data_IF_483291651911
#
_entry.id   IF_483291651911
#
_cell.length_a   1.000
_cell.length_b   1.000
_cell.length_c   1.000
_cell.angle_alpha   90.00
_cell.angle_beta   90.00
_cell.angle_gamma   90.00
#
_symmetry.space_group_name_H-M   'P 1'
#
loop_
_entity.id
_entity.type
_entity.pdbx_description
1 polymer ?
#
# COMPACT_ATOMS: atom_id res chain seq x y z
N UNK A 1 21.62 5.67 -26.15
CA UNK A 1 23.50 5.44 -25.32
C UNK A 1 24.52 5.81 -26.68
N UNK A 2 25.17 6.22 -27.01
CA UNK A 2 26.12 6.42 -28.18
C UNK A 2 27.42 5.79 -27.70
N UNK A 3 28.31 5.52 -28.61
CA UNK A 3 29.50 4.57 -28.64
C UNK A 3 30.75 5.52 -27.82
N UNK A 4 30.63 6.35 -27.38
CA UNK A 4 31.31 7.41 -26.11
C UNK A 4 30.91 7.12 -24.64
N UNK A 5 29.23 6.84 -24.84
CA UNK A 5 29.09 6.59 -23.28
C UNK A 5 29.31 5.40 -22.91
N UNK A 6 29.20 4.18 -23.70
CA UNK A 6 29.30 3.11 -23.83
C UNK A 6 30.87 3.03 -23.18
N UNK A 7 32.07 3.23 -24.06
CA UNK A 7 32.99 3.23 -23.31
C UNK A 7 33.66 3.90 -21.93
N UNK A 8 32.82 4.97 -21.72
CA UNK A 8 33.02 5.82 -20.39
C UNK A 8 32.43 4.61 -19.82
N UNK A 9 31.59 4.42 -19.95
CA UNK A 9 31.00 3.17 -18.60
C UNK A 9 31.70 1.99 -18.18
N UNK A 10 32.08 1.40 -19.94
CA UNK A 10 32.83 0.38 -19.68
C UNK A 10 34.31 0.36 -19.14
N UNK A 11 34.79 1.71 -18.83
CA UNK A 11 35.95 1.98 -18.16
C UNK A 11 36.03 2.15 -16.62
N UNK A 12 34.51 2.73 -16.33
CA UNK A 12 34.30 3.12 -15.11
C UNK A 12 33.81 1.78 -14.15
N UNK A 13 33.38 0.86 -15.05
CA UNK A 13 32.71 -0.73 -14.67
C UNK A 13 34.17 -1.64 -13.90
N UNK A 14 34.93 -1.21 -15.05
CA UNK A 14 36.40 -2.05 -15.07
C UNK A 14 37.37 -1.41 -13.90
N UNK A 15 37.45 0.42 -13.84
CA UNK A 15 38.35 0.80 -12.72
C UNK A 15 37.48 0.29 -11.29
N UNK A 16 35.67 -0.46 -11.17
CA UNK A 16 35.63 -0.53 -9.94
C UNK A 16 35.72 -2.41 -9.84
N UNK A 17 36.01 -3.23 -10.86
CA UNK A 17 36.28 -4.58 -10.48
C UNK A 17 35.50 -5.46 -10.92
N UNK A 18 34.24 -4.51 -11.54
CA UNK A 18 32.75 -5.57 -11.96
C UNK A 18 32.91 -6.30 -13.03
N UNK A 19 34.06 -5.66 -14.41
CA UNK A 19 34.22 -6.09 -15.33
C UNK A 19 35.61 -6.21 -16.07
N UNK A 20 35.98 -7.30 -16.52
CA UNK A 20 37.26 -7.60 -17.01
C UNK A 20 37.34 -7.82 -18.56
N UNK A 21 38.48 -6.90 -19.61
CA UNK A 21 38.66 -6.82 -20.73
C UNK A 21 39.44 -8.03 -21.48
N UNK A 22 38.82 -8.94 -21.77
CA UNK A 22 39.60 -9.97 -22.32
C UNK A 22 39.71 -10.05 -23.70
N UNK A 23 41.26 -10.51 -24.21
CA UNK A 23 41.58 -10.42 -25.68
C UNK A 23 41.52 -9.48 -26.60
N UNK A 24 42.41 -9.03 -26.52
CA UNK A 24 42.57 -7.46 -27.99
C UNK A 24 41.34 -6.29 -28.00
N UNK A 25 40.63 -6.43 -26.56
CA UNK A 25 39.35 -5.34 -26.43
C UNK A 25 37.86 -6.26 -27.13
N UNK A 26 38.39 -7.51 -27.51
CA UNK A 26 36.93 -8.16 -28.20
C UNK A 26 35.85 -8.76 -27.33
N UNK A 27 35.94 -9.00 -26.04
CA UNK A 27 35.37 -9.17 -25.17
C UNK A 27 35.32 -8.77 -23.96
N UNK A 28 34.40 -8.68 -23.03
CA UNK A 28 33.56 -8.05 -21.74
C UNK A 28 33.63 -8.87 -21.01
N UNK A 29 33.80 -9.68 -19.58
CA UNK A 29 33.56 -10.42 -19.23
C UNK A 29 33.28 -10.03 -17.70
N UNK A 30 32.17 -10.21 -16.90
CA UNK A 30 31.99 -10.52 -15.46
C UNK A 30 32.88 -10.72 -14.84
N UNK A 31 33.74 -10.21 -13.60
CA UNK A 31 34.39 -11.19 -12.47
C UNK A 31 33.05 -11.27 -11.67
N UNK A 32 33.39 -11.88 -10.71
CA UNK A 32 32.87 -12.58 -9.63
C UNK A 32 32.28 -11.30 -8.83
N UNK A 33 32.55 -10.48 -8.67
CA UNK A 33 31.74 -9.04 -7.60
C UNK A 33 30.96 -8.36 -8.49
N UNK A 34 31.55 -8.22 -10.02
CA UNK A 34 29.73 -8.24 -11.25
C UNK A 34 29.28 -9.01 -11.86
N UNK A 35 28.93 -10.23 -11.43
CA UNK A 35 27.81 -10.87 -11.53
C UNK A 35 27.54 -11.05 -10.07
N UNK A 36 28.36 -11.18 -9.12
CA UNK A 36 26.78 -11.04 -7.92
C UNK A 36 26.27 -9.38 -7.68
N UNK A 37 26.91 -8.57 -8.39
CA UNK A 37 26.02 -7.16 -8.49
C UNK A 37 25.30 -7.05 -9.26
N UNK A 38 25.45 -8.28 -11.03
CA UNK A 38 24.31 -7.98 -11.30
C UNK A 38 22.92 -8.91 -11.49
N UNK A 39 23.68 -10.08 -10.94
CA UNK A 39 22.46 -10.98 -10.17
C UNK A 39 21.57 -10.37 -8.93
N UNK A 40 22.30 -9.64 -8.47
CA UNK A 40 21.31 -8.60 -7.38
C UNK A 40 20.38 -7.38 -8.18
N UNK A 41 20.97 -7.03 -9.02
CA UNK A 41 20.33 -6.08 -9.86
C UNK A 41 18.78 -6.88 -10.73
N UNK A 42 19.23 -8.39 -11.46
CA UNK A 42 18.61 -8.99 -11.95
C UNK A 42 17.52 -9.45 -11.13
N UNK A 43 17.70 -10.03 -9.73
CA UNK A 43 16.81 -9.99 -8.94
C UNK A 43 15.42 -8.99 -8.74
N UNK A 44 16.05 -7.83 -8.37
CA UNK A 44 15.27 -6.69 -8.32
C UNK A 44 14.30 -6.37 -9.41
N UNK A 45 15.01 -6.40 -10.50
CA UNK A 45 14.43 -6.50 -11.75
C UNK A 45 13.01 -7.00 -11.89
N UNK A 46 13.14 -8.45 -11.55
CA UNK A 46 12.44 -9.82 -11.87
C UNK A 46 11.09 -9.19 -10.64
N UNK A 47 11.66 -9.42 -8.95
CA UNK A 47 10.78 -8.73 -8.38
C UNK A 47 9.75 -7.43 -8.40
N UNK A 48 10.41 -6.77 -9.06
CA UNK A 48 9.49 -6.06 -9.05
C UNK A 48 8.58 -6.02 -10.09
N UNK A 49 8.89 -6.71 -11.41
CA UNK A 49 7.92 -7.19 -12.60
C UNK A 49 7.16 -7.64 -12.02
N UNK A 50 7.62 -8.81 -11.90
CA UNK A 50 6.01 -9.81 -11.07
C UNK A 50 5.33 -8.89 -10.01
N UNK A 51 5.92 -8.42 -8.96
CA UNK A 51 5.11 -7.39 -7.77
C UNK A 51 3.81 -6.65 -9.40
N UNK A 52 4.42 -6.14 -10.38
CA UNK A 52 3.70 -4.90 -10.86
C UNK A 52 2.73 -5.88 -11.60
N UNK A 53 3.14 -6.87 -12.00
CA UNK A 53 2.15 -8.04 -13.27
C UNK A 53 1.28 -8.20 -12.16
N UNK A 54 1.44 -8.87 -10.76
CA UNK A 54 0.39 -9.24 -10.04
C UNK A 54 -0.72 -8.59 -9.74
N UNK A 55 -0.25 -6.67 -9.24
CA UNK A 55 -1.11 -5.95 -9.08
C UNK A 55 -1.82 -5.55 -10.43
N UNK A 56 -1.70 -5.98 -11.69
CA UNK A 56 -2.60 -5.83 -12.51
C UNK A 56 -2.31 -4.90 -13.48
N UNK A 57 -0.51 -4.37 -13.27
CA UNK A 57 0.04 -3.43 -14.66
C UNK A 57 0.71 -4.52 -15.91
N UNK A 58 0.46 -3.73 -17.25
CA UNK A 58 0.86 -4.70 -18.52
C UNK A 58 2.18 -4.85 -18.44
N UNK A 59 2.78 -5.98 -18.39
CA UNK A 59 3.93 -6.55 -18.54
C UNK A 59 5.31 -5.53 -19.34
N UNK A 60 4.59 -5.07 -20.10
CA UNK A 60 5.56 -3.55 -20.73
C UNK A 60 5.74 -2.82 -19.80
N UNK A 61 4.79 -1.57 -19.22
CA UNK A 61 4.64 -1.19 -18.51
C UNK A 61 5.32 -1.52 -16.95
N UNK A 62 5.55 -2.62 -16.16
CA UNK A 62 6.12 -3.27 -15.68
C UNK A 62 7.66 -3.64 -15.56
N UNK A 63 7.79 -4.11 -16.92
CA UNK A 63 9.17 -4.13 -17.08
C UNK A 63 10.34 -2.76 -16.87
N UNK A 64 9.33 -1.29 -17.66
CA UNK A 64 10.09 -0.57 -17.65
C UNK A 64 9.98 0.27 -16.49
N UNK A 65 8.71 -0.20 -15.57
CA UNK A 65 8.98 0.91 -14.19
C UNK A 65 9.80 0.08 -13.09
N UNK A 66 9.88 -1.16 -13.30
CA UNK A 66 11.11 -2.38 -12.68
C UNK A 66 12.29 -1.49 -12.80
N UNK A 67 12.65 -1.43 -14.17
CA UNK A 67 14.11 -1.27 -13.86
C UNK A 67 14.48 0.17 -13.86
N UNK A 68 13.04 1.60 -13.53
CA UNK A 68 13.25 2.46 -12.37
C UNK A 68 13.88 1.89 -11.39
N UNK A 69 12.62 1.03 -10.81
CA UNK A 69 12.44 0.93 -9.34
C UNK A 69 13.87 0.24 -8.26
N UNK A 70 14.42 -0.32 -9.49
CA UNK A 70 15.26 -1.55 -8.96
C UNK A 70 16.76 -0.53 -8.41
N UNK A 71 16.96 0.32 -9.23
CA UNK A 71 18.16 1.56 -9.09
C UNK A 71 18.03 2.12 -7.57
N UNK A 72 16.54 2.94 -7.31
CA UNK A 72 16.34 3.63 -6.51
C UNK A 72 16.27 3.18 -4.57
N UNK A 73 15.11 1.66 -4.77
CA UNK A 73 14.72 1.00 -3.77
C UNK A 73 15.68 1.10 -2.40
N UNK A 74 15.32 0.48 -1.49
CA UNK A 74 16.18 0.20 -0.26
C UNK A 74 16.27 -1.35 -0.19
N UNK A 75 17.28 -2.38 0.41
CA UNK A 75 17.29 -3.35 -0.23
C UNK A 75 15.90 -4.27 0.87
N UNK A 76 15.94 -3.38 2.15
CA UNK A 76 14.86 -3.60 3.32
C UNK A 76 13.18 -3.81 2.37
N UNK A 77 13.25 -2.63 1.75
CA UNK A 77 11.97 -2.68 0.71
C UNK A 77 11.78 -3.82 -0.50
N UNK A 78 12.61 -4.01 -1.27
CA UNK A 78 12.51 -5.27 -1.89
C UNK A 78 12.19 -6.71 -1.37
N UNK A 79 13.28 -6.62 -0.11
CA UNK A 79 12.76 -7.78 0.96
C UNK A 79 11.14 -8.02 1.09
N UNK A 80 11.03 -6.74 1.69
CA UNK A 80 9.25 -6.85 2.01
C UNK A 80 8.49 -7.25 0.78
N UNK A 81 8.50 -6.46 -0.18
CA UNK A 81 8.05 -6.98 -1.33
C UNK A 81 8.19 -8.56 -1.83
N UNK A 82 9.48 -8.94 -1.98
CA UNK A 82 9.51 -10.70 -2.20
C UNK A 82 8.88 -11.01 -0.77
N UNK A 83 9.00 -11.27 0.19
CA UNK A 83 8.03 -11.88 1.20
C UNK A 83 6.77 -11.79 0.90
N UNK A 84 6.04 -10.57 0.61
CA UNK A 84 4.50 -9.51 0.10
C UNK A 84 4.32 -11.01 -1.31
N UNK A 85 5.51 -11.02 -1.99
CA UNK A 85 4.88 -11.73 -3.80
C UNK A 85 4.68 -13.08 -3.05
N UNK A 86 5.74 -14.28 -2.24
CA UNK A 86 5.61 -15.03 -2.11
C UNK A 86 5.03 -15.73 -1.52
N UNK A 87 4.08 -15.18 -0.10
CA UNK A 87 3.97 -15.37 1.28
C UNK A 87 2.86 -14.98 1.42
N UNK A 88 2.20 -14.06 -0.26
CA UNK A 88 0.74 -12.80 0.44
C UNK A 88 0.89 -12.26 0.99
N UNK A 89 -0.58 -11.68 1.71
CA UNK A 89 -0.14 -10.67 2.79
C UNK A 89 0.19 -11.33 4.44
N UNK A 90 1.02 -11.30 4.70
CA UNK A 90 2.15 -11.95 5.88
C UNK A 90 1.42 -10.91 7.14
N UNK A 91 0.76 -9.90 7.19
CA UNK A 91 0.46 -9.15 8.33
C UNK A 91 -0.78 -8.44 7.40
N UNK A 92 -1.77 -8.07 8.53
CA UNK A 92 -2.91 -7.42 8.33
C UNK A 92 -2.42 -5.72 8.00
N UNK A 93 -2.72 -5.53 6.61
CA UNK A 93 -2.34 -4.24 6.30
C UNK A 93 -3.82 -3.07 7.06
N UNK A 94 -2.73 -2.54 7.55
CA UNK A 94 -2.92 -1.32 8.79
C UNK A 94 -3.39 -0.22 7.73
N UNK A 95 -4.48 0.30 7.20
CA UNK A 95 -4.61 1.28 6.36
C UNK A 95 -4.33 2.84 7.45
N UNK A 96 -3.11 3.03 7.58
CA UNK A 96 -2.42 4.44 8.28
C UNK A 96 -2.78 5.34 7.05
N UNK A 97 -2.87 6.47 8.15
CA UNK A 97 -2.42 7.53 7.18
C UNK A 97 -3.74 7.82 5.68
N UNK A 98 -4.35 7.02 5.36
CA UNK A 98 -5.27 6.90 4.14
C UNK A 98 -6.35 7.66 4.09
N UNK A 99 -6.25 8.92 3.85
CA UNK A 99 -7.64 10.07 3.58
C UNK A 99 -8.49 9.41 2.31
N UNK A 100 -9.69 8.72 2.65
CA UNK A 100 -10.22 8.40 2.09
C UNK A 100 -10.50 8.90 0.89
N UNK A 101 -10.85 10.65 0.84
CA UNK A 101 -10.73 11.81 -0.35
C UNK A 101 -9.97 11.54 -1.24
N UNK A 102 -9.00 10.25 -1.44
CA UNK A 102 -8.33 10.42 -2.54
C UNK A 102 -9.09 9.17 -3.25
N UNK A 103 -9.98 8.73 -2.40
CA UNK A 103 -10.75 7.84 -3.41
C UNK A 103 -12.67 7.37 -3.41
N UNK A 104 -12.94 8.57 -3.33
CA UNK A 104 -14.13 8.49 -2.79
C UNK A 104 -14.59 10.49 -2.92
N UNK A 105 -15.76 10.90 -3.50
CA UNK A 105 -16.22 12.11 -3.63
C UNK A 105 -16.54 12.32 -2.98
N UNK A 106 -17.28 13.64 -2.23
CA UNK A 106 -17.65 14.53 -1.00
C UNK A 106 -19.22 13.68 -0.84
N UNK A 107 -19.42 12.76 -0.08
CA UNK A 107 -20.61 12.14 -0.07
C UNK A 107 -20.88 10.88 0.93
N UNK A 108 -22.13 10.16 1.55
CA UNK A 108 -22.33 9.41 2.07
C UNK A 108 -22.38 7.89 1.23
N UNK A 109 -21.56 6.44 1.54
CA UNK A 109 -21.61 5.56 1.44
C UNK A 109 -21.77 4.67 2.39
N UNK A 110 -22.32 3.47 2.08
CA UNK A 110 -22.65 2.31 2.53
C UNK A 110 -21.88 1.30 2.40
N UNK A 111 -21.10 0.52 3.57
CA UNK A 111 -20.52 -0.82 3.76
C UNK A 111 -21.04 -1.90 4.45
N UNK A 112 -20.32 -3.10 4.22
CA UNK A 112 -20.29 -3.98 4.76
C UNK A 112 -19.17 -4.08 6.06
N UNK A 113 -19.22 -4.60 7.24
CA UNK A 113 -18.09 -4.60 7.81
C UNK A 113 -18.18 -5.52 8.50
N UNK A 114 -16.92 -6.10 8.61
CA UNK A 114 -16.50 -7.42 9.88
C UNK A 114 -15.36 -6.94 10.86
N UNK A 115 -15.69 -7.26 12.64
CA UNK A 115 -14.31 -6.42 13.56
C UNK A 115 -13.82 -8.32 13.77
N UNK A 116 -12.49 -8.75 13.49
CA UNK A 116 -11.65 -9.57 13.68
C UNK A 116 -10.69 -9.60 14.56
N UNK A 117 -10.33 -10.70 15.17
CA UNK A 117 -8.88 -10.75 15.77
C UNK A 117 -7.76 -10.62 15.06
N UNK A 118 -6.49 -9.58 15.25
CA UNK A 118 -5.83 -9.51 14.66
C UNK A 118 -4.46 -10.66 14.09
N UNK A 119 -4.67 -11.61 14.80
CA UNK A 119 -3.39 -12.47 15.37
C UNK A 119 -3.97 -14.06 14.09
N UNK A 120 -5.08 -13.88 13.16
CA UNK A 120 -4.85 -15.35 12.42
C UNK A 120 -5.86 -14.70 11.48
N UNK A 121 -5.16 -14.81 10.11
CA UNK A 121 -6.04 -14.48 8.76
C UNK A 121 -6.72 -15.58 8.34
N UNK A 122 -6.24 -16.79 8.09
CA UNK A 122 -6.67 -18.05 8.14
C UNK A 122 -7.14 -19.44 8.94
N UNK A 123 -8.10 -19.46 9.58
CA UNK A 123 -9.05 -18.94 9.01
C UNK A 123 -9.41 -17.65 9.99
N UNK A 124 -9.83 -16.50 9.31
CA UNK A 124 -10.07 -15.52 9.90
C UNK A 124 -11.03 -15.11 10.96
N UNK A 125 -11.36 -15.01 12.23
CA UNK A 125 -11.67 -15.32 13.33
C UNK A 125 -12.55 -13.79 13.34
N UNK A 126 -13.85 -13.86 13.74
CA UNK A 126 -15.01 -12.63 13.91
C UNK A 126 -14.47 -12.69 15.24
N UNK A 127 -14.01 -11.01 16.38
CA UNK A 127 -14.12 -10.65 17.57
C UNK A 127 -15.33 -10.67 17.99
N UNK A 128 -15.11 -10.50 19.47
CA UNK A 128 -16.74 -10.66 20.65
C UNK A 128 -16.94 -9.40 20.09
N UNK A 129 -16.63 -8.19 20.13
CA UNK A 129 -16.90 -6.47 20.13
C UNK A 129 -18.28 -6.58 18.40
N UNK A 130 -17.84 -7.25 17.65
CA UNK A 130 -18.41 -7.06 16.29
C UNK A 130 -20.09 -7.41 16.62
N UNK A 131 -20.63 -8.66 17.64
CA UNK A 131 -21.54 -8.87 18.44
C UNK A 131 -22.67 -7.38 18.55
N UNK A 132 -22.06 -6.20 19.09
CA UNK A 132 -22.20 -4.94 19.48
C UNK A 132 -22.58 -3.92 18.26
N UNK A 133 -22.13 -4.45 17.29
CA UNK A 133 -22.69 -3.68 16.00
C UNK A 133 -23.15 -4.03 15.01
N UNK A 134 -23.89 -3.43 14.15
CA UNK A 134 -24.23 -3.90 12.83
C UNK A 134 -23.59 -4.03 11.72
N UNK A 135 -23.63 -5.38 10.93
CA UNK A 135 -22.50 -5.21 9.77
C UNK A 135 -22.27 -4.10 8.69
N UNK A 136 -23.69 -3.29 8.55
CA UNK A 136 -23.76 -2.24 7.74
C UNK A 136 -22.98 -1.03 8.36
N UNK A 137 -22.32 -0.52 7.70
CA UNK A 137 -21.54 0.56 8.44
C UNK A 137 -21.52 1.96 7.29
N UNK A 138 -21.47 3.10 7.54
CA UNK A 138 -21.82 4.40 6.50
C UNK A 138 -20.06 4.94 6.43
N UNK A 139 -19.71 5.53 5.80
CA UNK A 139 -18.46 6.58 5.86
C UNK A 139 -19.37 7.78 5.07
N UNK A 140 -18.55 8.47 5.62
CA UNK A 140 -18.80 9.89 5.19
C UNK A 140 -17.54 10.73 5.21
N UNK A 141 -17.74 11.09 4.18
CA UNK A 141 -16.53 11.66 3.32
C UNK A 141 -16.72 13.31 3.00
N UNK A 142 -16.17 14.10 3.73
CA UNK A 142 -16.40 16.04 3.85
C UNK A 142 -15.15 16.16 3.45
N UNK A 143 -15.58 17.07 2.81
CA UNK A 143 -14.42 18.99 2.53
C UNK A 143 -12.94 18.63 3.27
N UNK A 144 -12.89 18.70 4.69
CA UNK A 144 -12.45 18.27 5.80
C UNK A 144 -11.73 17.35 6.09
N UNK A 145 -12.46 16.37 6.66
CA UNK A 145 -12.44 14.93 7.00
C UNK A 145 -13.34 13.47 6.53
N UNK A 146 -12.50 12.68 6.85
CA UNK A 146 -13.81 11.32 6.62
C UNK A 146 -13.96 10.54 7.60
N UNK A 147 -14.98 10.12 7.73
CA UNK A 147 -14.89 9.31 8.71
C UNK A 147 -16.12 7.48 8.55
N UNK A 148 -16.07 6.30 9.74
CA UNK A 148 -16.89 5.74 9.29
C UNK A 148 -17.80 5.80 10.57
N UNK A 149 -19.61 5.88 10.21
CA UNK A 149 -19.90 5.88 11.29
C UNK A 149 -20.64 4.06 11.50
N UNK A 150 -19.99 3.72 12.98
CA UNK A 150 -20.74 2.28 13.26
C UNK A 150 -21.85 2.61 13.96
N UNK A 151 -23.15 1.84 13.73
CA UNK A 151 -24.04 1.49 13.98
C UNK A 151 -24.20 0.13 15.12
N UNK A 152 -24.21 0.83 16.60
CA UNK A 152 -24.24 -0.20 17.44
C UNK A 152 -25.68 -1.11 17.45
N UNK A 153 -25.72 -2.47 17.93
CA UNK A 153 -26.93 -3.05 18.05
C UNK A 153 -27.91 -2.88 19.00
N UNK A 154 -26.88 -2.40 20.05
CA UNK A 154 -27.86 -1.82 21.44
C UNK A 154 -28.69 -0.75 21.13
N UNK A 155 -30.17 -0.31 21.12
CA UNK A 155 -30.30 1.05 21.07
C UNK A 155 -30.05 2.26 21.89
N UNK A 156 -29.70 1.44 22.94
CA UNK A 156 -29.38 2.50 24.00
C UNK A 156 -27.42 3.24 24.01
N UNK A 157 -27.48 2.27 23.17
CA UNK A 157 -25.76 3.06 23.14
C UNK A 157 -25.30 3.88 21.94
N UNK A 158 -24.84 4.41 22.07
CA UNK A 158 -24.46 5.61 21.36
C UNK A 158 -23.55 5.05 19.80
N UNK A 159 -23.57 5.40 18.60
CA UNK A 159 -23.51 4.61 17.77
C UNK A 159 -21.45 5.33 17.80
N UNK A 160 -20.50 4.49 17.19
CA UNK A 160 -19.03 4.95 17.42
C UNK A 160 -18.78 5.40 15.94
N UNK A 161 -17.83 6.36 15.90
CA UNK A 161 -17.05 6.82 14.71
C UNK A 161 -15.89 6.47 15.17
N UNK A 162 -15.41 5.72 13.52
CA UNK A 162 -13.87 5.53 13.48
C UNK A 162 -13.67 7.14 12.40
N UNK A 163 -12.34 8.01 13.10
CA UNK A 163 -12.06 9.02 12.01
C UNK A 163 -10.95 8.41 11.09
N UNK A 164 -10.97 8.49 10.03
CA UNK A 164 -9.83 8.02 8.93
C UNK A 164 -8.79 9.62 8.55
N UNK A 165 -7.69 9.00 9.47
CA UNK A 165 -6.34 10.24 9.28
C UNK A 165 -5.29 9.86 9.48
N UNK A 166 -4.31 11.04 9.58
CA UNK A 166 -2.98 10.73 10.18
C UNK A 166 -2.64 10.03 11.72
N UNK A 167 -3.88 9.86 12.17
CA UNK A 167 -3.60 9.34 13.90
C UNK A 167 -5.04 8.44 14.17
N UNK A 168 -5.37 7.83 12.72
CA UNK A 168 -7.15 7.32 12.62
C UNK A 168 -7.65 6.98 14.48
N UNK A 169 -8.36 8.17 14.60
CA UNK A 169 -9.26 8.33 16.07
C UNK A 169 -10.32 7.56 16.10
N UNK A 170 -10.69 7.00 17.45
CA UNK A 170 -11.79 6.38 17.76
C UNK A 170 -12.59 7.40 18.46
N UNK A 171 -13.56 8.07 18.01
CA UNK A 171 -14.74 8.78 18.98
C UNK A 171 -16.13 8.21 19.05
N UNK A 172 -16.59 8.47 20.21
CA UNK A 172 -18.27 8.37 20.19
C UNK A 172 -19.02 9.69 19.88
N UNK A 173 -19.75 9.20 18.39
CA UNK A 173 -20.60 10.36 18.24
C UNK A 173 -21.70 11.12 18.99
N UNK A 174 -21.42 12.77 19.03
CA UNK A 174 -22.39 12.83 20.20
C UNK A 174 -23.69 13.49 18.97
N UNK A 175 -24.75 13.25 18.95
CA UNK A 175 -25.69 13.70 18.38
C UNK A 175 -26.15 14.49 19.20
N UNK A 176 -26.06 16.08 18.78
CA UNK A 176 -26.93 16.90 18.80
C UNK A 176 -28.10 17.03 18.91
N UNK A 177 -28.92 17.18 19.76
CA UNK A 177 -30.38 16.53 19.39
C UNK A 177 -31.09 17.98 18.52
N UNK A 178 -31.06 17.87 17.27
CA UNK A 178 -31.95 18.73 16.31
C UNK A 178 -33.40 18.80 17.15
N UNK A 179 -33.55 20.26 17.97
CA UNK A 179 -34.68 20.67 18.45
C UNK A 179 -35.69 20.70 17.07
N UNK A 180 -36.74 19.81 17.62
CA UNK A 180 -37.67 19.78 16.53
C UNK A 180 -38.14 21.68 16.47
N UNK A 181 -38.39 21.97 15.22
CA UNK A 181 -39.05 23.35 15.05
C UNK A 181 -40.50 23.38 15.76
N UNK A 182 -40.58 24.29 16.73
CA UNK A 182 -41.67 24.94 17.50
C UNK A 182 -42.84 24.91 16.76
N UNK A 183 -44.23 24.08 17.23
CA UNK A 183 -45.33 24.12 15.68
C UNK A 183 -45.90 25.00 16.03
N UNK A 184 -45.66 26.15 17.27
CA UNK A 184 -46.48 27.48 17.41
C UNK A 184 -45.77 28.55 16.65
N UNK A 185 -44.79 28.57 16.57
CA UNK A 185 -44.24 29.93 15.87
C UNK A 185 -45.09 30.58 14.29
N UNK A 186 -45.49 31.42 15.14
CA UNK A 186 -46.70 32.10 13.84
C UNK A 186 -45.84 33.33 13.24
N UNK A 187 -45.99 33.25 12.00
CA UNK A 187 -45.11 34.39 11.75
C UNK A 187 -45.04 35.81 12.16
#
# INVERSE_FOLDING_TARGET
MSRREVLACLKQLTAQGYVKIEEKNICVCLTELGRIRGEECRHRHETFTQLLEYVGVESRIAEEDACRMEHVVSDETVQQICNFVNYGSTFEHALRNTDLRYRYEPGEYSFLMGIYYMEKTCPRRLAGEFKNYKEQIRLHVKKEDSYFELFCTAPEEKNCSLVCGPRNRLGKSRRRKRKSPDPNRRF
#
